data_IF_147848274320
#
_entry.id   IF_147848274320
#
_cell.length_a   1.000
_cell.length_b   1.000
_cell.length_c   1.000
_cell.angle_alpha   90.00
_cell.angle_beta   90.00
_cell.angle_gamma   90.00
#
_symmetry.space_group_name_H-M   'P 1'
#
loop_
_entity.id
_entity.type
_entity.pdbx_description
1 polymer ?
#
# COMPACT_ATOMS: atom_id res chain seq x y z
N UNK A 1 -25.62 -50.94 3.22
CA UNK A 1 -25.94 -49.63 3.15
C UNK A 1 -24.64 -48.80 4.39
N UNK A 2 -24.65 -47.47 3.19
CA UNK A 2 -25.13 -46.99 2.30
C UNK A 2 -23.78 -46.36 1.41
N UNK A 3 -23.97 -45.87 0.27
CA UNK A 3 -22.70 -45.10 -0.64
C UNK A 3 -23.53 -43.64 0.03
N UNK A 4 -21.84 -42.75 0.19
CA UNK A 4 -22.59 -41.41 0.05
C UNK A 4 -21.59 -40.87 -1.31
N UNK A 5 -22.50 -40.44 -1.88
CA UNK A 5 -22.63 -39.97 -2.90
C UNK A 5 -21.36 -39.18 -3.06
N UNK A 6 -20.01 -39.16 -3.87
CA UNK A 6 -19.38 -38.05 -4.61
C UNK A 6 -20.23 -37.65 -5.60
N UNK A 7 -20.79 -36.75 -5.15
CA UNK A 7 -21.14 -35.32 -6.54
C UNK A 7 -20.45 -35.32 -7.37
N UNK A 8 -20.03 -36.03 -8.68
CA UNK A 8 -19.36 -35.14 -9.47
C UNK A 8 -19.52 -33.99 -10.03
N UNK A 9 -18.98 -33.06 -9.88
CA UNK A 9 -18.47 -31.68 -9.88
C UNK A 9 -18.24 -32.00 -11.46
N UNK A 10 -19.15 -31.64 -12.51
CA UNK A 10 -19.42 -31.43 -13.83
C UNK A 10 -18.65 -30.91 -14.42
N UNK A 11 -17.92 -31.18 -15.21
CA UNK A 11 -16.81 -30.15 -16.13
C UNK A 11 -17.71 -28.92 -16.33
N UNK A 12 -18.05 -27.53 -15.50
CA UNK A 12 -18.50 -26.32 -15.29
C UNK A 12 -17.65 -25.74 -16.48
N UNK A 13 -18.52 -25.66 -18.03
CA UNK A 13 -18.38 -25.24 -19.00
C UNK A 13 -17.95 -23.57 -18.66
N UNK A 14 -16.73 -23.40 -18.99
CA UNK A 14 -16.31 -21.60 -18.24
C UNK A 14 -17.36 -20.98 -18.59
N UNK A 15 -17.99 -19.63 -17.97
CA UNK A 15 -18.87 -19.30 -18.20
C UNK A 15 -18.24 -18.10 -18.87
N UNK A 16 -18.97 -17.26 -19.81
CA UNK A 16 -18.30 -16.51 -20.88
C UNK A 16 -18.03 -15.18 -20.10
N UNK A 17 -16.70 -14.25 -20.19
CA UNK A 17 -16.29 -13.58 -19.69
C UNK A 17 -17.31 -12.17 -19.48
N UNK A 18 -17.79 -11.20 -18.65
CA UNK A 18 -18.48 -10.07 -18.16
C UNK A 18 -17.82 -9.01 -19.28
N UNK A 19 -18.65 -8.40 -20.13
CA UNK A 19 -18.14 -7.58 -21.34
C UNK A 19 -17.50 -6.59 -20.56
N UNK A 20 -17.83 -6.49 -19.49
CA UNK A 20 -17.17 -4.93 -18.81
C UNK A 20 -16.11 -6.01 -17.01
N UNK A 21 -14.97 -5.86 -17.23
CA UNK A 21 -14.55 -5.81 -15.81
C UNK A 21 -13.79 -4.75 -15.11
N UNK A 22 -13.85 -4.74 -13.74
CA UNK A 22 -13.02 -3.26 -13.23
C UNK A 22 -12.13 -4.25 -11.69
N UNK A 23 -10.71 -3.78 -11.63
CA UNK A 23 -10.17 -4.31 -10.51
C UNK A 23 -9.78 -2.34 -9.98
N UNK A 24 -10.34 -2.99 -8.77
CA UNK A 24 -9.68 -2.04 -7.83
C UNK A 24 -8.41 -2.58 -7.09
N UNK A 25 -7.49 -1.73 -7.11
CA UNK A 25 -6.30 -2.22 -6.31
C UNK A 25 -5.85 -0.95 -5.51
N UNK A 26 -5.14 -1.00 -4.38
CA UNK A 26 -4.21 -0.56 -3.73
C UNK A 26 -2.92 -0.03 -3.81
N UNK A 27 -2.19 0.56 -4.36
CA UNK A 27 -0.71 0.14 -5.15
C UNK A 27 0.29 -0.46 -4.00
N UNK A 28 0.14 -0.29 -3.21
CA UNK A 28 1.26 -0.56 -1.71
C UNK A 28 0.90 -1.77 -1.42
N UNK A 29 -0.19 -2.33 -1.55
CA UNK A 29 -0.24 -4.26 -0.91
C UNK A 29 0.79 -4.28 -2.39
N UNK A 30 1.75 -4.23 -3.11
CA UNK A 30 2.01 -4.60 -4.12
C UNK A 30 3.73 -4.46 -3.84
N UNK A 31 3.49 -4.08 -2.55
CA UNK A 31 5.04 -4.04 -1.94
C UNK A 31 5.06 -5.26 -1.53
N UNK A 32 6.67 -6.10 -1.49
CA UNK A 32 6.60 -7.11 -0.96
C UNK A 32 7.31 -7.05 0.55
N UNK A 33 7.19 -8.11 1.33
CA UNK A 33 7.87 -8.09 2.69
C UNK A 33 9.52 -7.48 2.68
N UNK A 34 10.06 -8.70 1.59
CA UNK A 34 11.36 -8.11 1.48
C UNK A 34 11.39 -6.82 1.21
N UNK A 35 10.99 -6.13 0.13
CA UNK A 35 11.17 -4.39 -0.15
C UNK A 35 10.86 -3.35 1.40
N UNK A 36 9.53 -4.25 1.92
CA UNK A 36 9.51 -3.13 3.58
C UNK A 36 10.39 -3.60 4.34
N UNK A 37 10.93 -4.52 4.40
CA UNK A 37 12.32 -4.77 5.76
C UNK A 37 13.53 -4.30 4.93
N UNK A 38 13.84 -3.75 3.68
CA UNK A 38 14.86 -2.92 3.06
C UNK A 38 14.61 -1.81 3.34
N UNK A 39 13.26 -1.05 3.18
CA UNK A 39 12.54 0.50 3.46
C UNK A 39 12.86 0.82 4.82
N UNK A 40 11.92 -0.08 5.37
CA UNK A 40 11.83 0.19 7.26
C UNK A 40 12.80 -0.86 7.99
N UNK A 41 14.31 -0.77 7.54
CA UNK A 41 15.57 -1.66 8.62
C UNK A 41 14.81 -1.58 10.18
N UNK A 42 14.27 -0.18 10.65
CA UNK A 42 14.46 -0.11 12.10
C UNK A 42 12.91 -0.40 12.45
N UNK A 43 11.94 -1.21 11.39
CA UNK A 43 10.60 -1.67 11.48
C UNK A 43 9.68 -0.80 10.66
N UNK A 44 8.89 -1.52 10.24
CA UNK A 44 7.77 -0.73 9.45
C UNK A 44 6.86 -0.94 10.34
N UNK A 45 6.15 0.33 10.42
CA UNK A 45 4.71 0.95 11.53
C UNK A 45 3.19 0.37 10.90
N UNK A 46 3.49 -0.20 9.80
CA UNK A 46 1.93 -0.69 8.83
C UNK A 46 1.55 0.81 8.02
N UNK A 47 0.77 0.09 6.66
CA UNK A 47 0.03 1.20 6.10
C UNK A 47 -0.23 2.14 6.58
N UNK A 48 -1.14 2.35 7.29
CA UNK A 48 -2.26 2.86 8.05
C UNK A 48 -1.56 4.44 8.71
N UNK A 49 -0.13 4.52 8.58
CA UNK A 49 0.33 5.39 9.18
C UNK A 49 1.27 6.06 8.19
N UNK A 50 1.30 5.52 7.21
CA UNK A 50 2.03 5.91 6.04
C UNK A 50 1.48 7.29 5.17
N UNK A 51 0.90 8.37 5.55
CA UNK A 51 0.52 9.07 5.10
C UNK A 51 1.26 10.14 5.17
N UNK A 52 1.67 10.72 4.22
CA UNK A 52 3.09 11.95 4.33
C UNK A 52 4.64 11.60 4.60
N UNK A 53 4.64 9.87 5.03
CA UNK A 53 5.57 9.33 5.56
C UNK A 53 7.05 8.69 4.84
N UNK A 54 7.42 7.75 5.37
CA UNK A 54 8.50 7.00 4.45
C UNK A 54 8.32 6.87 2.86
N UNK A 55 6.95 6.00 2.57
CA UNK A 55 6.87 5.13 0.94
C UNK A 55 6.45 6.31 0.59
N UNK A 56 5.42 7.54 0.75
CA UNK A 56 4.98 8.27 -0.30
C UNK A 56 6.04 9.12 -0.56
N UNK A 57 6.81 10.03 1.01
CA UNK A 57 7.91 10.48 0.50
C UNK A 57 9.15 10.29 -0.09
N UNK A 58 9.50 9.27 -0.08
CA UNK A 58 10.45 8.45 -1.03
C UNK A 58 10.06 8.49 -2.54
N UNK A 59 9.13 7.72 -2.76
CA UNK A 59 8.51 7.84 -4.21
C UNK A 59 8.57 9.56 -4.26
N UNK A 60 8.10 10.45 -3.93
CA UNK A 60 7.90 11.78 -4.36
C UNK A 60 9.51 12.23 -4.56
N UNK A 61 10.73 11.75 -3.79
CA UNK A 61 11.93 11.96 -3.82
C UNK A 61 11.98 11.46 -5.08
N UNK A 62 11.79 10.24 -5.70
CA UNK A 62 11.95 9.54 -6.75
C UNK A 62 11.51 10.13 -8.36
N UNK A 63 10.77 10.67 -8.12
CA UNK A 63 9.37 10.80 -8.92
C UNK A 63 9.69 12.88 -9.30
N UNK A 64 9.75 13.42 -8.41
CA UNK A 64 9.51 14.67 -8.23
C UNK A 64 9.89 15.42 -7.43
N UNK A 65 11.35 15.25 -7.25
CA UNK A 65 12.23 15.68 -6.38
C UNK A 65 11.96 16.98 -6.11
N UNK A 66 11.97 18.07 -6.67
CA UNK A 66 11.82 19.57 -6.19
C UNK A 66 10.53 19.92 -5.76
N UNK A 67 9.61 18.71 -5.21
CA UNK A 67 8.58 19.03 -4.91
C UNK A 67 8.58 19.10 -3.54
N UNK A 68 9.45 18.24 -2.60
CA UNK A 68 10.14 17.67 -1.51
C UNK A 68 10.97 18.60 -0.82
N UNK A 69 10.39 19.25 0.65
CA UNK A 69 11.21 19.80 1.30
C UNK A 69 11.98 18.89 2.41
N UNK A 70 12.81 18.12 2.35
CA UNK A 70 13.56 17.23 3.18
C UNK A 70 14.01 18.44 4.71
N UNK A 71 14.49 19.66 4.23
CA UNK A 71 14.90 19.94 5.14
C UNK A 71 13.72 20.85 6.06
N UNK A 72 12.77 20.16 5.88
CA UNK A 72 11.32 20.46 6.67
C UNK A 72 10.35 19.64 7.13
N UNK A 73 11.15 18.14 7.23
CA UNK A 73 10.48 17.08 7.28
C UNK A 73 10.40 16.82 9.13
N UNK A 74 9.08 17.01 9.57
CA UNK A 74 9.35 17.00 11.01
C UNK A 74 9.50 16.06 11.70
N UNK A 75 9.95 15.80 12.70
CA UNK A 75 10.76 14.77 14.01
C UNK A 75 9.17 14.51 15.10
N UNK A 76 8.03 14.50 14.49
CA UNK A 76 6.77 13.76 15.50
C UNK A 76 6.98 12.39 15.20
N UNK A 77 6.75 11.47 16.44
CA UNK A 77 6.04 10.38 16.98
C UNK A 77 5.54 9.60 16.00
N UNK A 78 4.93 8.61 15.81
CA UNK A 78 3.76 7.87 15.07
C UNK A 78 2.50 8.29 15.90
N UNK A 79 1.53 8.55 14.79
CA UNK A 79 0.33 8.94 15.24
C UNK A 79 -0.40 7.53 16.14
N UNK A 80 -0.84 8.15 17.58
CA UNK A 80 -1.61 6.90 17.82
C UNK A 80 -2.96 7.29 18.19
N UNK A 81 -4.14 6.22 17.28
CA UNK A 81 -5.42 6.16 17.29
C UNK A 81 -6.58 5.06 18.29
N UNK A 82 -7.33 5.87 18.70
CA UNK A 82 -8.28 4.31 19.61
C UNK A 82 -8.66 4.09 18.38
N UNK A 83 -9.29 2.26 19.13
CA UNK A 83 -9.69 1.43 18.22
C UNK A 83 -11.61 1.94 17.46
N UNK A 84 -11.55 3.33 17.52
CA UNK A 84 -13.21 4.16 17.28
C UNK A 84 -12.67 5.31 16.42
N UNK A 85 -13.81 5.40 15.53
CA UNK A 85 -13.47 7.22 14.92
C UNK A 85 -14.96 7.79 15.77
N UNK A 86 -14.52 9.35 15.77
CA UNK A 86 -15.49 10.20 16.11
C UNK A 86 -15.91 10.81 15.20
N UNK A 87 -17.06 11.67 15.14
CA UNK A 87 -17.68 12.33 13.84
C UNK A 87 -18.35 14.01 14.94
N UNK A 88 -18.02 14.55 14.71
CA UNK A 88 -16.97 15.34 14.37
C UNK A 88 -15.27 15.15 14.82
N UNK A 89 -14.71 14.44 13.81
CA UNK A 89 -13.30 14.60 14.01
C UNK A 89 -12.57 15.50 15.02
N UNK A 90 -11.85 14.96 16.10
CA UNK A 90 -11.50 15.87 16.81
C UNK A 90 -9.90 16.18 16.23
N UNK A 91 -9.73 17.15 16.07
CA UNK A 91 -8.30 17.75 15.70
C UNK A 91 -7.09 17.71 15.91
N UNK A 92 -6.78 17.44 17.45
CA UNK A 92 -6.00 17.27 18.00
C UNK A 92 -5.52 15.62 17.82
N UNK A 93 -6.11 14.36 17.38
CA UNK A 93 -5.91 13.10 16.67
C UNK A 93 -4.61 13.09 15.52
N UNK A 94 -4.66 13.83 14.81
CA UNK A 94 -3.86 13.96 13.70
C UNK A 94 -3.06 15.65 14.04
N UNK A 95 -1.58 15.36 14.12
CA UNK A 95 -0.11 15.77 14.66
C UNK A 95 -0.71 17.25 13.46
N UNK A 96 -0.41 18.15 13.97
CA UNK A 96 -0.43 19.43 13.47
C UNK A 96 0.27 19.79 12.01
N UNK A 97 1.15 18.90 11.62
CA UNK A 97 1.70 18.65 10.38
C UNK A 97 0.83 17.90 9.66
N UNK A 98 0.16 16.92 9.51
CA UNK A 98 -0.57 16.31 9.14
C UNK A 98 -0.41 14.95 8.86
N UNK A 99 1.33 14.54 8.90
CA UNK A 99 2.53 13.29 9.07
C UNK A 99 1.65 12.35 10.21
N UNK A 100 1.66 11.41 9.23
CA UNK A 100 1.34 10.17 10.67
C UNK A 100 2.32 9.15 10.98
N UNK A 101 3.61 9.62 10.60
CA UNK A 101 4.60 8.73 11.18
C UNK A 101 5.92 9.84 10.07
N UNK A 102 6.50 9.66 10.72
CA UNK A 102 8.32 10.76 10.62
C UNK A 102 8.61 10.17 9.10
N UNK A 103 8.62 11.06 8.47
CA UNK A 103 9.27 10.85 6.71
C UNK A 103 10.71 10.81 6.46
N UNK A 104 11.72 10.79 7.90
CA UNK A 104 13.45 11.19 8.18
C UNK A 104 14.03 10.15 7.43
N UNK A 105 13.35 8.68 7.48
CA UNK A 105 13.71 7.62 6.58
C UNK A 105 13.79 7.79 5.39
N UNK A 106 12.95 8.90 4.95
CA UNK A 106 12.92 8.87 3.01
C UNK A 106 13.59 8.89 2.39
N UNK A 107 14.17 8.35 1.21
CA UNK A 107 15.41 8.72 -0.16
C UNK A 107 14.78 8.56 -1.44
N UNK A 108 15.44 9.13 -2.41
CA UNK A 108 15.05 8.66 -3.52
C UNK A 108 15.24 7.64 -3.98
N UNK A 109 16.13 6.53 -3.37
CA UNK A 109 16.62 5.18 -3.77
C UNK A 109 15.58 4.79 -2.87
N UNK A 110 15.01 4.50 -2.22
CA UNK A 110 14.44 3.65 -1.38
C UNK A 110 12.69 3.91 -2.47
N UNK A 111 12.78 5.02 -2.84
CA UNK A 111 11.47 5.17 -3.93
C UNK A 111 11.49 4.42 -5.54
N UNK A 112 12.72 4.59 -6.07
CA UNK A 112 13.21 4.18 -7.16
C UNK A 112 12.87 2.83 -6.98
N UNK A 113 13.49 1.75 -6.18
CA UNK A 113 13.24 0.39 -5.58
C UNK A 113 12.11 -0.17 -5.87
N UNK A 114 11.19 0.92 -4.58
CA UNK A 114 9.32 0.65 -4.63
C UNK A 114 8.84 0.89 -5.85
N UNK A 115 9.09 1.80 -6.42
CA UNK A 115 8.27 2.49 -8.24
C UNK A 115 8.69 1.00 -8.95
N UNK A 116 10.31 0.63 -9.26
CA UNK A 116 10.55 -0.26 -10.05
C UNK A 116 9.36 -1.68 -9.72
N UNK A 117 9.38 -2.44 -8.62
CA UNK A 117 8.53 -3.45 -8.03
C UNK A 117 7.12 -2.88 -8.43
N UNK A 118 6.19 -1.75 -8.08
CA UNK A 118 4.86 -1.81 -8.31
C UNK A 118 4.45 -1.78 -9.34
N UNK A 119 5.37 -0.59 -10.18
CA UNK A 119 5.06 -1.09 -11.71
C UNK A 119 5.37 -2.32 -12.14
N UNK A 120 6.04 -3.24 -11.99
CA UNK A 120 6.25 -4.63 -12.12
C UNK A 120 5.35 -5.57 -11.80
N UNK A 121 5.10 -5.37 -10.75
CA UNK A 121 4.08 -6.17 -10.18
C UNK A 121 2.52 -6.27 -10.34
N UNK A 122 2.13 -4.60 -10.69
CA UNK A 122 0.89 -3.85 -10.90
C UNK A 122 0.62 -4.60 -12.31
N UNK A 123 1.55 -4.14 -13.46
CA UNK A 123 1.58 -4.52 -14.42
C UNK A 123 1.12 -6.08 -14.86
N UNK A 124 1.57 -6.86 -14.35
CA UNK A 124 1.54 -8.53 -14.27
C UNK A 124 0.50 -9.35 -13.67
N UNK A 125 -0.37 -8.33 -12.52
CA UNK A 125 -1.88 -8.81 -12.20
C UNK A 125 -2.85 -8.08 -12.93
N UNK A 126 -2.47 -6.82 -13.27
CA UNK A 126 -2.92 -6.48 -14.67
C UNK A 126 -3.60 -7.21 -16.03
N UNK A 127 -1.99 -7.71 -16.16
CA UNK A 127 -2.30 -8.36 -17.57
C UNK A 127 -2.64 -10.21 -17.06
N UNK A 128 -2.37 -10.62 -16.28
CA UNK A 128 -3.37 -11.86 -15.64
C UNK A 128 -4.92 -11.60 -15.51
N UNK A 129 -5.21 -10.38 -14.71
CA UNK A 129 -6.47 -10.70 -14.27
C UNK A 129 -7.03 -9.92 -15.64
N UNK A 130 -7.13 -9.23 -16.48
CA UNK A 130 -7.50 -8.68 -17.45
C UNK A 130 -7.65 -9.04 -19.00
N UNK A 131 -8.26 -10.39 -19.22
CA UNK A 131 -7.41 -10.91 -20.40
C UNK A 131 -8.97 -10.95 -21.54
#
# INVERSE_FOLDING_TARGET
MASADRQMIGDATPEPQPALQVMRLEYWDFLTAATLADVFPDGFPGFALEHAAVIETSLMLHYHPSLVRTDLIPDEPPADFPPYDLYPTPKDWVPPSGVLSSAKGASAEKGQRMAHELAQRMAAAVARALR
#
